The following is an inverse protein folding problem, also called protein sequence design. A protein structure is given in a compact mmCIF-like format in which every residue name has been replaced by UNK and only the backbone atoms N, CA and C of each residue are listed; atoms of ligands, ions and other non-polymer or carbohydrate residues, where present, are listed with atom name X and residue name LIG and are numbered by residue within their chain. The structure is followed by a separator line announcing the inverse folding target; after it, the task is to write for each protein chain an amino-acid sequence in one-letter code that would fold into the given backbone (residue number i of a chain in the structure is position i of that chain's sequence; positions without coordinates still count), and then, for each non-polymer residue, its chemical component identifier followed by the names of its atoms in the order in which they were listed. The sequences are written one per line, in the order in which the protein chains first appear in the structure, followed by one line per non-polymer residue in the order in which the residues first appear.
data_IF_726683992247
#
_entry.id   IF_726683992247
#
_cell.length_a   1.000
_cell.length_b   1.000
_cell.length_c   1.000
_cell.angle_alpha   90.00
_cell.angle_beta   90.00
_cell.angle_gamma   90.00
#
_symmetry.space_group_name_H-M   'P 1'
#
loop_
_entity.id
_entity.type
_entity.pdbx_description
1 polymer ?
#
# COMPACT_ATOMS: atom_id res chain seq x y z
N UNK A 1 7.55 20.85 -4.31
CA UNK A 1 6.32 21.26 -4.79
C UNK A 1 5.05 21.01 -4.12
N UNK A 2 5.16 20.02 -2.94
CA UNK A 2 3.88 19.98 -2.09
C UNK A 2 3.91 20.13 -0.58
N UNK A 3 4.58 21.60 -0.63
CA UNK A 3 4.54 21.59 1.09
C UNK A 3 3.75 22.29 1.84
N UNK A 4 2.72 23.22 0.66
CA UNK A 4 1.86 23.84 1.53
C UNK A 4 0.38 23.30 1.74
N UNK A 5 -0.33 22.42 0.77
CA UNK A 5 -1.74 22.03 0.95
C UNK A 5 -1.79 20.49 1.60
N UNK A 6 -1.17 20.08 2.16
CA UNK A 6 -1.34 18.45 2.85
C UNK A 6 -1.57 18.77 4.20
N UNK A 7 -3.13 18.32 4.17
CA UNK A 7 -3.62 18.25 5.81
C UNK A 7 -3.31 17.27 6.75
N UNK A 8 -2.82 15.85 6.03
CA UNK A 8 -2.87 15.14 6.71
C UNK A 8 -2.48 13.67 5.50
N UNK A 9 -1.83 12.90 6.05
CA UNK A 9 -1.27 12.00 5.39
C UNK A 9 -1.65 9.93 6.15
N UNK A 10 -2.35 9.50 5.54
CA UNK A 10 -2.71 8.01 5.77
C UNK A 10 -1.81 7.09 5.20
N UNK A 11 -0.92 6.30 6.07
CA UNK A 11 0.11 5.14 5.38
C UNK A 11 -0.91 3.65 5.29
N UNK A 12 -1.31 3.54 4.43
CA UNK A 12 -1.81 2.11 4.58
C UNK A 12 -1.00 0.69 4.09
N UNK A 13 -0.65 0.68 4.95
CA UNK A 13 0.24 -1.19 5.13
C UNK A 13 1.03 -1.30 4.09
N UNK A 14 2.21 -0.08 3.92
CA UNK A 14 3.30 0.08 3.45
C UNK A 14 4.45 0.63 4.44
N UNK A 15 5.40 -0.20 3.76
CA UNK A 15 6.48 -0.26 5.16
C UNK A 15 7.90 0.91 4.60
N UNK A 16 8.51 1.22 6.14
CA UNK A 16 9.25 2.11 5.57
C UNK A 16 10.74 1.52 6.43
N UNK A 17 11.49 1.00 5.41
CA UNK A 17 12.22 0.00 5.94
C UNK A 17 13.56 1.14 6.73
N UNK A 18 13.83 0.28 8.00
CA UNK A 18 15.18 0.59 8.89
C UNK A 18 16.76 0.42 7.47
N UNK A 19 17.40 1.07 7.57
CA UNK A 19 18.68 0.83 6.91
C UNK A 19 19.51 -0.82 7.27
N UNK A 20 19.98 -0.86 6.06
CA UNK A 20 20.71 -2.47 6.81
C UNK A 20 21.40 -2.91 5.78
N UNK A 21 22.82 -3.41 6.33
CA UNK A 21 23.89 -3.86 5.23
C UNK A 21 23.45 -5.08 4.60
N UNK A 22 21.83 -5.75 4.99
CA UNK A 22 21.50 -7.15 4.00
C UNK A 22 20.15 -6.42 3.61
N UNK A 23 20.07 -5.61 2.58
CA UNK A 23 18.51 -5.53 2.13
C UNK A 23 18.14 -6.88 1.66
N UNK A 24 16.20 -6.50 1.61
CA UNK A 24 16.22 -7.42 0.74
C UNK A 24 16.24 -7.54 -1.01
N UNK A 25 15.92 -8.67 -1.42
CA UNK A 25 16.72 -9.12 -2.58
C UNK A 25 15.32 -9.31 -2.72
N UNK A 26 14.45 -8.33 -4.30
CA UNK A 26 13.20 -8.81 -4.75
C UNK A 26 13.93 -9.35 -6.02
N UNK A 27 13.37 -9.99 -6.28
CA UNK A 27 13.53 -10.73 -8.11
C UNK A 27 12.42 -11.14 -8.71
N UNK A 28 11.42 -10.15 -8.78
CA UNK A 28 10.14 -10.00 -9.80
C UNK A 28 10.44 -10.32 -11.58
N UNK A 29 9.69 -11.45 -12.06
CA UNK A 29 10.11 -11.97 -13.19
C UNK A 29 9.49 -11.25 -13.88
N UNK A 30 9.81 -10.06 -14.82
CA UNK A 30 8.77 -9.07 -15.68
C UNK A 30 8.19 -10.07 -16.79
N UNK A 31 7.16 -10.29 -17.06
CA UNK A 31 6.44 -10.71 -18.32
C UNK A 31 5.67 -9.64 -19.01
N UNK A 32 5.68 -9.57 -20.37
CA UNK A 32 5.07 -8.98 -20.77
C UNK A 32 3.54 -9.20 -20.90
N UNK A 33 2.53 -8.26 -20.77
CA UNK A 33 1.05 -8.79 -21.15
C UNK A 33 0.71 -9.42 -22.01
N UNK A 34 0.28 -10.87 -21.83
CA UNK A 34 -0.61 -11.81 -22.39
C UNK A 34 -1.52 -11.19 -23.31
N UNK A 35 -2.58 -11.72 -24.00
CA UNK A 35 -3.83 -11.53 -25.20
C UNK A 35 -4.28 -12.54 -24.02
N UNK A 36 -5.46 -12.48 -23.96
CA UNK A 36 -6.25 -14.14 -23.82
C UNK A 36 -7.54 -13.50 -24.38
N UNK A 37 -8.19 -14.63 -24.84
CA UNK A 37 -9.15 -15.01 -26.15
C UNK A 37 -10.33 -14.47 -25.04
N UNK A 38 -10.76 -14.59 -24.03
CA UNK A 38 -12.16 -13.96 -22.76
C UNK A 38 -11.97 -13.94 -21.79
N UNK A 39 -12.59 -13.01 -21.44
CA UNK A 39 -12.86 -12.80 -20.15
C UNK A 39 -12.69 -13.73 -19.41
N UNK A 40 -13.75 -14.87 -18.87
CA UNK A 40 -13.63 -15.50 -18.25
C UNK A 40 -12.00 -16.49 -17.89
N UNK A 41 -11.59 -16.66 -19.25
CA UNK A 41 -10.31 -16.87 -19.38
C UNK A 41 -9.10 -16.22 -18.44
N UNK A 42 -9.16 -14.54 -18.87
CA UNK A 42 -8.05 -13.89 -17.95
C UNK A 42 -8.40 -13.24 -16.52
N UNK A 43 -10.14 -13.23 -16.29
CA UNK A 43 -10.20 -13.49 -15.11
C UNK A 43 -9.63 -14.17 -14.01
N UNK A 44 -9.91 -15.66 -14.46
CA UNK A 44 -9.29 -17.03 -13.62
C UNK A 44 -7.64 -17.04 -13.24
N UNK A 45 -6.99 -15.98 -13.85
CA UNK A 45 -5.66 -15.59 -13.89
C UNK A 45 -5.61 -14.60 -12.81
N UNK A 46 -6.28 -14.41 -12.22
CA UNK A 46 -6.21 -12.75 -11.34
C UNK A 46 -5.63 -13.38 -9.76
N UNK A 47 -4.63 -12.75 -9.00
CA UNK A 47 -4.26 -12.79 -8.04
C UNK A 47 -3.22 -11.74 -7.60
N UNK A 48 -3.51 -12.03 -6.40
CA UNK A 48 -2.83 -10.92 -5.38
C UNK A 48 -1.58 -10.98 -5.05
N UNK A 49 -0.67 -10.13 -4.98
CA UNK A 49 1.14 -10.06 -4.48
C UNK A 49 1.07 -8.93 -3.72
N UNK A 50 1.66 -9.88 -2.68
CA UNK A 50 1.87 -10.90 -1.96
C UNK A 50 0.45 -11.62 -2.63
N UNK A 51 0.55 -13.04 -2.12
CA UNK A 51 -0.78 -13.94 -1.96
C UNK A 51 -1.35 -13.39 -0.47
N UNK A 52 -3.04 -13.77 -0.41
CA UNK A 52 -3.21 -13.95 0.98
C UNK A 52 -4.24 -14.58 0.73
N UNK A 53 -4.80 -15.34 2.40
CA UNK A 53 -5.91 -16.35 2.62
C UNK A 53 -6.77 -14.95 3.09
N UNK A 54 -7.86 -15.78 2.90
CA UNK A 54 -9.36 -15.33 3.38
C UNK A 54 -10.13 -13.67 2.58
N UNK A 55 -9.27 -13.77 1.41
CA UNK A 55 -9.91 -12.60 0.00
C UNK A 55 -11.50 -12.91 0.05
N UNK A 56 -12.27 -11.99 0.17
CA UNK A 56 -13.71 -11.92 0.12
C UNK A 56 -13.67 -12.19 -1.74
N UNK A 57 -14.32 -12.98 -2.21
CA UNK A 57 -14.05 -13.82 -3.69
C UNK A 57 -15.03 -12.56 -4.56
N UNK A 58 -15.89 -12.07 -4.12
CA UNK A 58 -16.59 -10.75 -4.54
C UNK A 58 -15.87 -9.58 -5.05
N UNK A 59 -15.20 -9.41 -3.98
CA UNK A 59 -14.17 -8.35 -4.40
C UNK A 59 -12.99 -8.35 -5.02
N UNK A 60 -12.47 -10.02 -4.79
CA UNK A 60 -11.04 -10.15 -5.80
C UNK A 60 -11.95 -10.19 -7.40
N UNK A 61 -13.34 -10.70 -7.25
CA UNK A 61 -13.99 -11.07 -8.84
C UNK A 61 -14.09 -9.20 -9.16
N UNK A 62 -15.02 -8.50 -8.32
CA UNK A 62 -14.63 -7.08 -8.93
C UNK A 62 -13.39 -6.22 -9.35
N UNK A 63 -11.84 -6.35 -8.32
CA UNK A 63 -10.56 -5.71 -8.61
C UNK A 63 -10.59 -6.67 -10.25
N UNK A 64 -10.64 -7.74 -10.43
CA UNK A 64 -10.35 -8.72 -11.76
C UNK A 64 -10.71 -7.74 -12.42
N UNK A 65 -12.14 -7.35 -12.79
CA UNK A 65 -12.82 -7.39 -13.74
C UNK A 65 -12.28 -5.99 -13.84
N UNK A 66 -12.20 -4.93 -13.21
CA UNK A 66 -11.65 -3.42 -13.43
C UNK A 66 -10.55 -3.01 -13.64
N UNK A 67 -9.21 -4.39 -13.54
CA UNK A 67 -7.89 -4.64 -13.83
C UNK A 67 -8.12 -4.70 -15.48
N UNK A 68 -9.20 -5.55 -16.27
CA UNK A 68 -8.87 -5.77 -17.54
C UNK A 68 -9.29 -4.85 -18.41
N UNK A 69 -8.28 -4.95 -19.62
CA UNK A 69 -8.95 -3.85 -20.77
C UNK A 69 -9.12 -4.75 -22.15
N UNK A 70 -10.13 -4.19 -22.72
CA UNK A 70 -10.60 -4.75 -24.31
C UNK A 70 -9.55 -4.18 -24.91
N UNK A 71 -8.60 -5.38 -26.18
CA UNK A 71 -7.79 -4.72 -27.00
C UNK A 71 -8.82 -5.55 -28.29
N UNK A 72 -8.10 -4.81 -29.72
CA UNK A 72 -8.52 -5.48 -31.04
C UNK A 72 -8.06 -6.96 -31.08
N UNK A 73 -7.02 -7.25 -30.22
CA UNK A 73 -6.73 -8.92 -30.62
C UNK A 73 -7.63 -9.55 -29.16
N UNK A 74 -8.20 -9.35 -28.40
CA UNK A 74 -9.04 -10.16 -27.16
C UNK A 74 -8.78 -9.28 -25.83
N UNK A 75 -8.40 -9.96 -24.70
CA UNK A 75 -8.33 -9.01 -23.44
C UNK A 75 -6.83 -9.26 -22.94
N UNK A 76 -7.02 -7.72 -22.04
CA UNK A 76 -5.20 -8.29 -21.06
C UNK A 76 -5.70 -7.48 -20.26
N UNK A 77 -4.21 -7.38 -19.17
CA UNK A 77 -4.40 -6.81 -17.81
C UNK A 77 -4.36 -5.27 -18.43
N UNK A 78 -4.65 -4.07 -17.59
CA UNK A 78 -4.75 -2.55 -17.26
C UNK A 78 -3.07 -2.81 -17.16
N UNK A 79 -2.50 -3.18 -15.92
CA UNK A 79 -0.98 -3.68 -15.02
C UNK A 79 -0.19 -3.59 -15.87
N UNK A 80 0.77 -2.32 -15.95
CA UNK A 80 2.15 -2.41 -16.41
C UNK A 80 3.32 -3.18 -16.46
N UNK A 81 3.48 -4.54 -16.68
CA UNK A 81 4.62 -5.03 -16.13
C UNK A 81 6.19 -4.29 -15.68
N UNK A 82 6.19 -3.18 -16.21
CA UNK A 82 7.78 -2.34 -15.83
C UNK A 82 7.48 -1.67 -14.79
N UNK A 83 6.01 -1.79 -13.98
CA UNK A 83 6.47 -1.16 -12.64
C UNK A 83 7.18 -2.04 -11.52
N UNK A 84 7.16 -3.74 -12.07
CA UNK A 84 8.00 -4.60 -11.41
C UNK A 84 9.52 -3.87 -10.94
N UNK A 85 9.63 -3.03 -12.40
CA UNK A 85 11.35 -3.10 -12.20
C UNK A 85 11.46 -2.18 -11.10
N UNK A 86 11.12 -1.32 -10.75
CA UNK A 86 11.32 -0.33 -9.41
C UNK A 86 11.17 -1.35 -8.07
N UNK A 87 11.47 -2.78 -8.06
CA UNK A 87 11.65 -3.23 -6.98
C UNK A 87 13.10 -3.83 -7.07
N UNK A 88 13.03 -4.59 -8.76
CA UNK A 88 14.77 -5.30 -8.96
C UNK A 88 15.84 -4.41 -8.87
N UNK A 89 16.09 -3.11 -8.24
CA UNK A 89 16.88 -2.12 -8.61
C UNK A 89 17.89 -1.99 -7.39
N UNK A 90 19.12 -1.84 -7.14
CA UNK A 90 20.10 -1.56 -6.43
C UNK A 90 19.32 -0.13 -5.24
N UNK A 91 18.65 0.66 -6.64
CA UNK A 91 17.91 2.09 -6.26
C UNK A 91 17.05 1.73 -4.84
N UNK A 92 16.23 0.71 -4.93
CA UNK A 92 15.21 -0.08 -4.07
C UNK A 92 16.00 0.94 -2.40
N UNK A 93 16.73 0.72 -1.98
CA UNK A 93 17.57 0.95 -0.49
C UNK A 93 17.92 2.74 -0.55
N UNK A 94 18.02 3.45 -1.91
CA UNK A 94 18.29 4.92 -2.19
C UNK A 94 16.81 5.11 -2.04
N UNK A 95 15.98 4.64 -2.06
CA UNK A 95 14.66 5.33 -2.39
C UNK A 95 13.91 5.35 -0.67
N UNK A 96 14.23 4.07 -0.14
CA UNK A 96 14.22 3.84 0.99
C UNK A 96 14.12 4.87 1.64
N UNK A 97 15.93 5.24 1.74
CA UNK A 97 16.32 6.18 2.47
C UNK A 97 15.34 7.99 1.87
N UNK A 98 15.39 8.35 1.01
CA UNK A 98 14.65 9.28 0.44
C UNK A 98 13.08 9.30 1.48
N UNK A 99 12.81 8.04 1.46
CA UNK A 99 11.43 8.04 2.45
C UNK A 99 11.51 8.52 3.84
N UNK A 100 12.56 7.72 4.22
CA UNK A 100 12.64 8.08 5.39
C UNK A 100 12.97 9.53 6.16
N UNK A 101 13.80 10.08 5.14
CA UNK A 101 14.06 11.70 4.88
C UNK A 101 13.01 12.44 5.05
N UNK A 102 11.89 11.92 3.59
CA UNK A 102 10.59 13.00 3.58
C UNK A 102 9.69 12.62 4.40
N UNK A 103 9.20 11.56 5.31
CA UNK A 103 9.15 11.25 6.41
C UNK A 103 8.62 11.70 8.21
N UNK A 104 10.55 11.94 7.85
CA UNK A 104 10.77 13.02 9.38
C UNK A 104 10.34 14.07 9.22
N UNK A 105 10.29 15.02 7.66
CA UNK A 105 10.18 16.10 6.59
C UNK A 105 8.85 16.47 7.04
N UNK A 106 7.76 15.87 7.67
CA UNK A 106 6.51 15.99 7.14
C UNK A 106 5.83 16.63 8.36
N UNK A 107 4.89 17.96 8.21
CA UNK A 107 4.50 19.15 8.75
C UNK A 107 3.20 18.70 9.48
N UNK A 108 2.35 17.68 8.58
CA UNK A 108 0.77 17.56 8.55
C UNK A 108 0.93 16.32 9.32
N UNK A 109 -0.58 16.29 9.88
CA UNK A 109 -0.68 14.98 10.84
C UNK A 109 -0.73 13.74 9.75
N UNK A 110 0.29 12.56 10.63
CA UNK A 110 0.17 11.06 10.03
C UNK A 110 -0.39 9.96 10.37
N UNK A 111 -1.10 9.34 10.36
CA UNK A 111 -0.90 7.93 10.38
C UNK A 111 -0.91 6.66 9.88
N UNK A 112 -0.90 5.65 10.33
CA UNK A 112 -0.50 4.45 10.13
C UNK A 112 -1.81 3.37 10.32
N UNK A 113 -2.24 2.31 9.01
CA UNK A 113 -2.90 1.17 9.54
C UNK A 113 -1.72 0.16 8.79
N UNK A 114 -1.92 -0.70 9.62
CA UNK A 114 -1.48 -2.05 9.15
C UNK A 114 -2.19 -3.03 9.59
N UNK A 115 -2.28 -3.96 8.62
CA UNK A 115 -2.93 -5.24 8.47
C UNK A 115 -1.63 -6.65 9.68
N UNK A 116 -2.61 -6.77 10.41
CA UNK A 116 -1.77 -7.80 11.52
C UNK A 116 -1.06 -8.80 10.94
N UNK A 117 -1.66 -9.56 10.28
CA UNK A 117 -0.52 -10.13 9.02
C UNK A 117 0.17 -10.29 7.68
N UNK A 118 0.29 -9.05 7.74
CA UNK A 118 0.92 -8.42 6.67
C UNK A 118 2.36 -8.97 6.27
N UNK A 119 2.57 -9.55 5.48
CA UNK A 119 4.12 -10.12 5.20
C UNK A 119 5.03 -8.77 4.92
N UNK A 120 4.00 -7.54 3.89
CA UNK A 120 5.25 -6.61 3.56
C UNK A 120 4.65 -5.83 4.31
N UNK A 121 4.34 -5.59 5.42
CA UNK A 121 4.41 -4.44 6.66
C UNK A 121 4.33 -5.33 8.10
N UNK A 122 6.19 -5.94 8.44
CA UNK A 122 6.42 -6.27 10.09
C UNK A 122 5.78 -5.46 10.91
N UNK A 123 5.86 -5.75 12.33
CA UNK A 123 5.84 -5.15 13.15
C UNK A 123 7.05 -4.59 13.85
N UNK A 124 8.11 -4.46 13.23
CA UNK A 124 9.23 -3.88 13.39
C UNK A 124 9.82 -3.08 12.68
N UNK A 125 9.08 -2.62 11.50
CA UNK A 125 9.02 -1.60 10.38
C UNK A 125 8.09 -1.17 10.86
N UNK A 126 6.79 -1.23 11.50
CA UNK A 126 5.92 -0.28 12.36
C UNK A 126 6.70 0.23 13.43
N UNK A 127 6.96 -0.10 14.41
CA UNK A 127 7.99 0.41 15.25
C UNK A 127 8.70 1.47 15.11
N UNK A 128 9.44 1.09 13.78
CA UNK A 128 11.43 1.76 13.52
C UNK A 128 10.19 3.42 12.71
N UNK A 129 9.40 2.99 12.38
CA UNK A 129 8.08 4.54 11.15
C UNK A 129 7.75 5.25 12.76
N UNK A 130 7.17 4.20 13.67
CA UNK A 130 6.97 5.21 14.91
C UNK A 130 7.65 5.96 15.57
N UNK A 131 9.18 5.16 15.70
CA UNK A 131 10.40 6.19 16.09
C UNK A 131 10.55 7.36 15.62
N UNK A 132 10.60 7.11 13.83
CA UNK A 132 11.28 7.99 12.88
C UNK A 132 10.22 9.75 13.00
N UNK A 133 8.66 8.98 13.44
CA UNK A 133 7.66 10.11 13.62
C UNK A 133 7.75 10.74 15.12
N UNK A 134 8.92 10.67 15.79
CA UNK A 134 8.81 11.01 17.19
C UNK A 134 7.75 10.56 18.37
N UNK A 135 6.70 9.40 17.80
CA UNK A 135 5.84 8.83 18.15
C UNK A 135 4.44 9.22 18.33
N UNK A 136 4.53 10.42 17.50
CA UNK A 136 3.67 11.50 17.40
C UNK A 136 2.11 10.29 16.58
N UNK A 137 2.67 10.31 16.15
CA UNK A 137 1.75 9.33 14.82
C UNK A 137 0.77 7.80 15.30
N UNK A 138 -0.42 7.57 15.41
CA UNK A 138 -0.94 6.68 15.58
C UNK A 138 -0.71 5.61 14.91
N UNK A 139 -0.81 4.21 15.35
CA UNK A 139 -0.37 3.02 14.48
C UNK A 139 -1.91 2.25 14.91
N UNK A 140 -2.30 1.57 13.90
CA UNK A 140 -3.69 1.11 14.03
C UNK A 140 -3.16 -0.19 13.40
N UNK A 141 -3.29 -1.61 13.95
CA UNK A 141 -3.59 -2.79 13.63
C UNK A 141 -4.61 -3.15 13.66
N UNK A 142 -5.01 -3.31 11.90
CA UNK A 142 -6.40 -3.78 11.69
C UNK A 142 -6.19 -5.52 11.98
N UNK A 143 -6.86 -6.20 12.71
CA UNK A 143 -7.26 -7.56 13.03
C UNK A 143 -7.05 -8.43 11.59
N UNK A 144 -6.68 -9.57 11.98
CA UNK A 144 -6.45 -10.30 10.99
C UNK A 144 -6.48 -10.29 9.59
N UNK A 145 -6.20 -8.64 9.37
CA UNK A 145 -5.61 -8.21 8.02
C UNK A 145 -4.73 -8.59 7.56
N UNK A 146 -4.33 -8.90 6.21
CA UNK A 146 -3.44 -9.61 5.10
C UNK A 146 -2.76 -8.12 4.58
N UNK A 147 -1.81 -7.58 3.85
CA UNK A 147 -1.04 -6.44 3.36
C UNK A 147 -2.57 -5.73 2.12
N UNK A 148 -2.93 -6.68 1.83
CA UNK A 148 -4.17 -6.21 1.09
C UNK A 148 -5.95 -6.04 1.87
N UNK A 149 -5.59 -5.01 2.54
CA UNK A 149 -6.37 -5.02 4.02
C UNK A 149 -8.32 -4.64 3.25
N UNK A 150 -8.28 -4.55 2.34
CA UNK A 150 -9.20 -3.42 1.43
C UNK A 150 -9.86 -5.34 0.94
N UNK A 151 -8.94 -6.36 0.68
CA UNK A 151 -9.46 -7.14 0.01
C UNK A 151 -9.92 -8.22 1.77
N UNK A 152 -9.89 -8.14 2.44
CA UNK A 152 -10.07 -9.12 3.56
C UNK A 152 -10.54 -8.78 4.76
N UNK A 153 -10.37 -7.21 4.94
CA UNK A 153 -11.02 -6.40 5.95
C UNK A 153 -11.57 -5.18 5.29
N UNK A 154 -12.51 -5.17 4.63
CA UNK A 154 -12.96 -3.99 4.24
C UNK A 154 -13.35 -3.03 5.21
N UNK A 155 -14.31 -3.46 6.11
CA UNK A 155 -15.02 -2.89 6.69
C UNK A 155 -14.41 -2.15 7.94
N UNK A 156 -13.43 -2.91 8.40
CA UNK A 156 -12.32 -2.51 9.60
C UNK A 156 -11.59 -1.33 8.57
N UNK A 157 -11.12 -1.69 7.43
CA UNK A 157 -10.26 -0.53 6.80
C UNK A 157 -11.25 1.13 6.85
N UNK A 158 -12.10 0.52 6.09
CA UNK A 158 -13.78 2.04 6.13
C UNK A 158 -13.31 2.75 7.29
N UNK A 159 -13.58 1.84 8.74
CA UNK A 159 -14.10 2.39 10.30
C UNK A 159 -13.07 3.36 10.35
N UNK A 160 -11.86 2.60 10.39
CA UNK A 160 -10.60 3.43 10.73
C UNK A 160 -10.32 4.40 9.64
N UNK A 161 -10.21 4.26 8.66
CA UNK A 161 -10.30 5.82 7.64
C UNK A 161 -11.06 6.72 8.01
N UNK A 162 -12.53 6.20 8.64
CA UNK A 162 -13.88 7.54 8.97
C UNK A 162 -13.26 8.41 9.99
N UNK A 163 -12.84 7.15 10.91
CA UNK A 163 -12.59 7.80 11.87
C UNK A 163 -11.45 8.59 12.60
N UNK A 164 -10.44 8.27 11.63
CA UNK A 164 -9.23 9.19 11.62
C UNK A 164 -9.57 10.81 10.98
N UNK A 165 -10.20 10.38 9.90
CA UNK A 165 -10.53 11.62 8.91
C UNK A 165 -12.13 12.37 9.45
N UNK A 166 -12.75 11.83 10.09
CA UNK A 166 -13.33 12.25 11.38
C UNK A 166 -12.57 13.11 12.52
N UNK A 167 -12.16 12.50 13.13
CA UNK A 167 -11.30 13.32 14.24
C UNK A 167 -10.10 14.55 13.68
N UNK A 168 -9.31 14.18 12.81
CA UNK A 168 -8.85 15.36 11.81
C UNK A 168 -9.75 16.79 11.35
N UNK A 169 -10.78 16.07 11.19
CA UNK A 169 -11.68 17.31 10.71
C UNK A 169 -12.11 18.33 11.93
N UNK A 170 -12.45 17.40 13.69
CA UNK A 170 -13.12 18.55 14.53
C UNK A 170 -11.63 18.85 15.32
N UNK A 171 -10.29 18.02 15.14
CA UNK A 171 -9.57 18.47 16.04
C UNK A 171 -8.08 19.61 15.16
N UNK A 172 -8.73 20.19 14.21
CA UNK A 172 -8.10 21.35 13.24
C UNK A 172 -7.32 22.08 14.16
N UNK A 173 -5.79 21.80 13.82
CA UNK A 173 -5.08 23.07 14.92
C UNK A 173 -5.75 24.23 14.26
N UNK A 174 -5.72 25.16 15.64
CA UNK A 174 -6.07 26.76 15.72
C UNK A 174 -5.08 27.28 14.59
N UNK A 175 -5.71 27.84 13.57
CA UNK A 175 -4.88 28.34 12.45
C UNK A 175 -3.69 29.62 13.21
N UNK A 176 -2.23 29.41 13.04
CA UNK A 176 -1.36 29.72 13.55
C UNK A 176 -1.58 31.29 13.04
N UNK A 177 -1.98 31.99 13.73
CA UNK A 177 -1.58 33.43 12.92
C UNK A 177 -0.20 34.26 12.89
#
# INVERSE_FOLDING_TARGET
IMKKNLYGLIIVDTAIMPPSDNPPKFDFKIRANKIYKNLKEIKSRFRLVPGQVNALEYIMDYIAEKSIKKNKSGWSWKFDPNYMKIFNNDSFMERQAIYRDKLKGLKCRVAILRGEKSVIFPGSSAKYMHELMDKKSPIINVPEAHHHIMVDQPMALISALRSLIIDWDHSKPAKSS
#
